data_IF_082180399350
#
_entry.id   IF_082180399350
#
_cell.length_a   1.000
_cell.length_b   1.000
_cell.length_c   1.000
_cell.angle_alpha   90.00
_cell.angle_beta   90.00
_cell.angle_gamma   90.00
#
_symmetry.space_group_name_H-M   'P 1'
#
loop_
_entity.id
_entity.type
_entity.pdbx_description
1 polymer ?
#
# COMPACT_ATOMS: atom_id res chain seq x y z
N UNK A 1 1.35 1.52 -4.08
CA UNK A 1 0.22 2.65 -3.67
C UNK A 1 0.26 2.77 -1.55
N UNK A 2 -0.16 4.31 -1.64
CA UNK A 2 -0.04 4.25 -0.06
C UNK A 2 -0.43 5.95 0.28
N UNK A 3 -0.84 6.03 1.29
CA UNK A 3 -0.98 7.22 1.75
C UNK A 3 0.42 8.39 2.76
N UNK A 4 1.58 7.67 2.71
CA UNK A 4 2.53 8.73 3.28
C UNK A 4 3.09 9.07 2.38
N UNK A 5 2.89 10.36 1.82
CA UNK A 5 4.12 11.00 0.74
C UNK A 5 5.23 10.70 1.09
N UNK A 6 5.89 11.47 2.19
CA UNK A 6 7.43 11.29 2.37
C UNK A 6 7.82 9.73 2.46
N UNK A 7 7.43 8.71 2.43
CA UNK A 7 8.11 7.33 2.50
C UNK A 7 8.08 7.01 0.74
N UNK A 8 6.65 6.92 0.36
CA UNK A 8 6.37 6.97 -1.51
C UNK A 8 7.73 8.25 -1.90
N UNK A 9 7.91 9.44 -1.61
CA UNK A 9 9.16 9.89 -1.99
C UNK A 9 10.40 9.57 -1.90
N UNK A 10 10.78 8.88 -0.71
CA UNK A 10 11.74 8.28 -0.57
C UNK A 10 12.17 7.10 -1.41
N UNK A 11 11.04 6.08 -1.82
CA UNK A 11 11.00 4.69 -2.80
C UNK A 11 10.97 5.80 -4.39
N UNK A 12 10.33 6.81 -4.51
CA UNK A 12 10.71 7.31 -6.06
C UNK A 12 12.07 8.02 -6.05
N UNK A 13 12.78 8.16 -5.26
CA UNK A 13 13.83 9.20 -5.48
C UNK A 13 15.12 8.41 -5.13
N UNK A 14 14.88 6.86 -4.66
CA UNK A 14 16.25 5.89 -3.87
C UNK A 14 16.73 6.63 -2.80
N UNK A 15 16.16 7.65 -2.19
CA UNK A 15 16.96 8.21 -1.04
C UNK A 15 16.15 8.05 0.25
N UNK A 16 17.01 7.36 1.28
CA UNK A 16 16.61 6.99 2.32
C UNK A 16 16.30 8.16 3.29
N UNK A 17 15.36 7.97 4.54
CA UNK A 17 15.17 8.64 5.47
C UNK A 17 16.45 9.52 6.17
N UNK A 18 16.88 10.81 6.58
CA UNK A 18 17.38 11.27 7.51
C UNK A 18 17.60 11.21 8.73
N UNK A 19 16.59 10.42 9.34
CA UNK A 19 16.83 9.82 10.34
C UNK A 19 17.53 8.30 10.74
N UNK A 20 17.98 8.43 11.13
CA UNK A 20 19.23 7.28 10.99
C UNK A 20 18.81 5.64 11.91
N UNK A 21 17.53 5.45 12.52
CA UNK A 21 16.68 4.43 12.87
C UNK A 21 15.89 3.96 12.02
N UNK A 22 15.85 4.84 11.19
CA UNK A 22 14.87 4.64 9.51
C UNK A 22 15.23 4.34 8.43
N UNK A 23 16.76 4.14 8.58
CA UNK A 23 17.31 3.66 7.02
C UNK A 23 17.77 2.45 6.98
N UNK A 24 17.59 1.50 8.04
CA UNK A 24 17.53 -0.04 8.26
C UNK A 24 16.03 -0.72 7.46
N UNK A 25 14.96 0.04 8.06
CA UNK A 25 14.26 -0.92 7.44
C UNK A 25 13.43 -0.02 6.08
N UNK A 26 14.27 1.28 5.59
CA UNK A 26 14.11 1.63 3.88
C UNK A 26 14.61 0.57 3.41
N UNK A 27 16.12 0.61 3.56
CA UNK A 27 16.89 -0.84 2.14
C UNK A 27 16.27 -1.99 2.80
N UNK A 28 15.50 -2.69 3.49
CA UNK A 28 14.86 -3.82 3.51
C UNK A 28 13.77 -3.45 2.54
N UNK A 29 13.47 -2.91 2.43
CA UNK A 29 11.79 -2.71 1.97
C UNK A 29 12.30 -2.22 0.75
N UNK A 30 13.54 -1.48 0.19
CA UNK A 30 14.02 -1.28 -1.01
C UNK A 30 14.35 -2.46 -1.72
N UNK A 31 14.88 -2.91 -1.05
CA UNK A 31 15.80 -4.30 -1.66
C UNK A 31 14.37 -5.18 -2.08
N UNK A 32 13.46 -5.33 -1.17
CA UNK A 32 11.98 -6.27 -1.59
C UNK A 32 11.58 -5.80 -2.79
N UNK A 33 10.97 -4.57 -2.74
CA UNK A 33 10.69 -3.87 -3.96
C UNK A 33 11.39 -4.34 -4.93
N UNK A 34 12.78 -3.77 -5.28
CA UNK A 34 13.59 -4.06 -6.06
C UNK A 34 13.74 -5.82 -6.70
N UNK A 35 13.47 -6.74 -5.71
CA UNK A 35 13.49 -7.90 -5.90
C UNK A 35 12.24 -8.69 -6.70
N UNK A 36 10.99 -7.73 -6.52
CA UNK A 36 9.40 -8.06 -6.88
C UNK A 36 9.31 -7.09 -8.15
N UNK A 37 10.28 -6.29 -8.83
CA UNK A 37 10.50 -5.68 -9.36
C UNK A 37 8.76 -4.26 -9.59
N UNK A 38 8.62 -3.85 -8.93
CA UNK A 38 7.82 -2.44 -8.23
C UNK A 38 7.91 -1.10 -9.57
N UNK A 39 7.25 -1.39 -10.13
CA UNK A 39 7.09 -0.11 -11.24
C UNK A 39 6.74 0.83 -11.05
N UNK A 40 6.29 1.01 -10.21
CA UNK A 40 5.54 2.89 -9.82
C UNK A 40 5.47 3.01 -8.23
N UNK A 41 5.54 4.05 -7.87
CA UNK A 41 5.43 4.20 -6.47
C UNK A 41 4.45 5.37 -6.93
N UNK A 42 2.89 5.23 -6.40
CA UNK A 42 1.82 6.02 -6.19
C UNK A 42 0.86 6.43 -4.98
N UNK A 43 0.75 7.87 -5.06
CA UNK A 43 0.29 8.34 -3.46
C UNK A 43 -1.60 8.31 -3.72
N UNK A 44 -2.04 7.99 -2.61
CA UNK A 44 -3.31 7.62 -2.23
C UNK A 44 -3.86 8.94 -1.49
N UNK A 45 -5.02 9.19 -1.49
CA UNK A 45 -6.11 10.16 -0.16
C UNK A 45 -6.16 9.26 0.39
N UNK A 46 -5.99 9.24 2.08
CA UNK A 46 -6.40 8.54 3.12
C UNK A 46 -7.62 7.73 3.10
N UNK A 47 -8.47 8.20 2.55
CA UNK A 47 -10.18 7.59 2.00
C UNK A 47 -9.76 6.46 1.21
N UNK A 48 -9.12 6.70 0.70
CA UNK A 48 -8.91 5.64 -0.94
C UNK A 48 -7.77 4.39 -0.49
N UNK A 49 -7.06 4.28 1.03
CA UNK A 49 -6.49 3.68 1.95
C UNK A 49 -7.10 2.72 2.38
N UNK A 50 -8.03 2.78 3.03
CA UNK A 50 -8.73 2.43 4.78
C UNK A 50 -8.29 1.48 4.85
N UNK A 51 -8.50 0.48 4.08
CA UNK A 51 -8.24 -0.90 4.08
C UNK A 51 -6.45 -1.41 4.64
N UNK A 52 -5.89 -0.75 4.50
CA UNK A 52 -4.20 -0.85 4.92
C UNK A 52 -4.48 -0.47 6.10
N UNK A 53 -5.35 0.97 6.38
CA UNK A 53 -5.02 1.49 7.89
C UNK A 53 -5.94 0.64 8.57
N UNK A 54 -7.11 -0.20 8.43
CA UNK A 54 -7.94 -0.95 9.02
C UNK A 54 -6.76 -2.37 9.32
N UNK A 55 -6.07 -2.52 8.38
CA UNK A 55 -5.54 -4.23 8.28
C UNK A 55 -4.03 -4.02 9.62
N UNK A 56 -3.66 -2.49 9.63
CA UNK A 56 -2.52 -1.87 10.55
C UNK A 56 -2.98 -1.83 12.00
N UNK A 57 -4.25 -1.07 12.11
CA UNK A 57 -5.02 -0.93 13.56
C UNK A 57 -5.56 -2.05 14.17
N UNK A 58 -5.98 -3.63 13.07
CA UNK A 58 -5.91 -4.54 13.43
C UNK A 58 -5.08 -5.35 14.02
N UNK A 59 -4.25 -5.05 13.23
CA UNK A 59 -2.68 -5.66 13.77
C UNK A 59 -2.31 -4.97 14.77
N UNK A 60 -2.26 -4.02 15.31
CA UNK A 60 -1.77 -2.69 16.50
C UNK A 60 -2.45 -3.65 17.43
N UNK A 61 -4.32 -3.68 17.27
CA UNK A 61 -5.24 -4.13 18.75
C UNK A 61 -4.93 -5.36 18.99
N UNK A 62 -4.58 -6.19 18.19
CA UNK A 62 -4.12 -7.76 18.28
C UNK A 62 -2.99 -7.97 18.96
N UNK A 63 -1.74 -7.43 18.28
CA UNK A 63 -0.84 -7.55 19.12
C UNK A 63 -0.22 -9.08 18.21
N UNK A 64 -0.88 -9.79 17.08
CA UNK A 64 -0.46 -11.03 16.64
C UNK A 64 -0.71 -11.28 15.35
N UNK A 65 -0.16 -11.68 14.38
CA UNK A 65 -0.39 -12.22 12.91
C UNK A 65 -1.57 -13.19 12.85
N UNK A 66 -2.56 -12.86 12.30
CA UNK A 66 -3.35 -12.86 11.70
C UNK A 66 -3.84 -13.20 10.34
N UNK A 67 -4.43 -14.51 9.54
CA UNK A 67 -4.68 -14.63 8.97
C UNK A 67 -6.77 -15.12 8.81
N UNK A 68 -6.89 -14.59 7.41
CA UNK A 68 -8.67 -14.90 7.40
C UNK A 68 -8.56 -15.61 6.22
N UNK A 69 -9.26 -16.51 5.87
CA UNK A 69 -9.33 -17.61 4.96
C UNK A 69 -11.23 -18.03 5.06
N UNK A 70 -11.64 -16.79 4.19
CA UNK A 70 -12.84 -16.43 3.67
C UNK A 70 -13.99 -17.90 3.96
N UNK A 71 -13.59 -18.94 3.18
CA UNK A 71 -14.09 -20.03 3.03
C UNK A 71 -14.23 -21.00 4.23
N UNK A 72 -13.34 -20.97 5.19
CA UNK A 72 -13.21 -21.68 6.15
C UNK A 72 -13.82 -21.29 7.97
N UNK A 73 -13.60 -19.59 7.45
CA UNK A 73 -14.46 -18.89 8.57
C UNK A 73 -15.05 -17.39 8.35
N UNK A 74 -16.60 -18.24 8.04
CA UNK A 74 -17.51 -17.35 7.34
C UNK A 74 -17.71 -16.11 8.76
N UNK A 75 -17.90 -16.55 10.02
CA UNK A 75 -18.33 -15.98 11.04
C UNK A 75 -17.16 -15.59 11.82
N UNK A 76 -16.21 -15.25 11.30
CA UNK A 76 -15.02 -14.27 11.91
C UNK A 76 -15.29 -13.38 10.46
N UNK A 77 -16.27 -12.91 9.72
CA UNK A 77 -16.65 -11.62 8.79
C UNK A 77 -16.57 -10.64 9.63
N UNK A 78 -17.35 -10.72 11.31
CA UNK A 78 -17.39 -9.33 11.84
C UNK A 78 -16.24 -8.94 12.09
N UNK A 79 -15.03 -9.24 12.62
CA UNK A 79 -14.17 -8.72 12.77
C UNK A 79 -13.20 -8.51 11.69
N UNK A 80 -13.57 -8.72 10.66
CA UNK A 80 -12.88 -8.29 9.16
C UNK A 80 -13.82 -7.34 8.22
N UNK A 81 -14.84 -6.64 8.91
CA UNK A 81 -15.87 -5.94 8.34
C UNK A 81 -15.53 -4.66 8.44
N UNK A 82 -14.10 -4.12 8.91
CA UNK A 82 -14.06 -2.84 8.78
C UNK A 82 -13.11 -2.69 7.55
N UNK A 83 -12.63 -4.24 7.51
CA UNK A 83 -11.25 -4.28 6.07
C UNK A 83 -12.50 -4.94 4.75
N UNK A 84 -13.41 -5.72 4.96
CA UNK A 84 -14.13 -6.10 4.01
C UNK A 84 -15.01 -4.75 3.05
N UNK A 85 -15.33 -3.94 3.99
CA UNK A 85 -16.43 -2.83 3.64
C UNK A 85 -15.47 -1.61 2.81
N UNK A 86 -14.31 -1.92 2.89
CA UNK A 86 -13.65 -0.53 1.93
C UNK A 86 -12.62 -1.20 1.21
N UNK A 87 -12.53 -2.43 1.31
CA UNK A 87 -10.84 -3.14 0.07
C UNK A 87 -11.92 -2.99 -1.35
N UNK A 88 -13.06 -3.42 -1.83
CA UNK A 88 -13.53 -3.32 -2.92
C UNK A 88 -13.10 -1.44 -3.74
N UNK A 89 -13.86 -0.31 -2.62
CA UNK A 89 -13.52 0.73 -3.22
C UNK A 89 -12.47 0.99 -3.29
N UNK A 90 -11.62 0.80 -2.56
CA UNK A 90 -9.76 1.25 -2.27
C UNK A 90 -9.35 0.30 -3.62
N UNK A 91 -9.74 -0.82 -3.82
CA UNK A 91 -8.98 -1.37 -5.08
C UNK A 91 -9.28 -1.14 -6.58
N UNK A 92 -10.74 -0.59 -6.58
CA UNK A 92 -11.28 0.03 -7.49
C UNK A 92 -10.27 1.17 -7.88
N UNK A 93 -10.42 2.15 -6.83
CA UNK A 93 -9.68 3.29 -6.84
C UNK A 93 -8.10 3.17 -7.60
N UNK A 94 -7.11 2.18 -6.95
CA UNK A 94 -6.23 2.01 -7.34
C UNK A 94 -5.95 1.69 -8.87
N UNK A 95 -6.91 0.95 -9.29
CA UNK A 95 -6.67 0.18 -10.59
C UNK A 95 -7.25 1.34 -11.29
N UNK A 96 -8.34 2.58 -11.49
CA UNK A 96 -8.25 4.36 -12.04
C UNK A 96 -7.04 5.26 -11.51
N UNK A 97 -6.24 4.95 -10.76
CA UNK A 97 -4.95 5.62 -10.39
C UNK A 97 -3.75 4.98 -10.98
N UNK A 98 -3.53 3.79 -11.12
CA UNK A 98 -2.74 2.81 -11.93
C UNK A 98 -2.77 3.27 -13.79
N UNK A 99 -3.91 3.12 -14.49
CA UNK A 99 -4.41 3.29 -15.64
C UNK A 99 -4.13 4.99 -16.32
N UNK A 100 -4.80 5.74 -15.19
CA UNK A 100 -4.02 7.24 -15.40
C UNK A 100 -2.70 7.62 -15.65
N UNK A 101 -1.77 6.67 -14.23
CA UNK A 101 -0.30 6.84 -14.50
C UNK A 101 -0.11 6.14 -15.81
N UNK A 102 -0.32 5.32 -16.03
CA UNK A 102 0.20 4.75 -17.51
C UNK A 102 -0.38 5.33 -18.50
N UNK A 103 -1.21 5.80 -18.91
CA UNK A 103 -1.44 6.93 -19.48
C UNK A 103 -0.82 8.08 -19.93
N UNK A 104 -0.90 8.25 -18.61
CA UNK A 104 0.15 10.14 -18.83
C UNK A 104 1.67 9.85 -18.98
N UNK A 105 2.63 8.42 -19.09
CA UNK A 105 3.62 8.14 -19.23
C UNK A 105 3.80 7.66 -20.86
N UNK A 106 2.68 7.30 -21.15
CA UNK A 106 2.32 7.03 -22.71
C UNK A 106 2.42 8.50 -23.46
N UNK A 107 2.15 9.32 -23.23
CA UNK A 107 1.83 10.74 -23.53
C UNK A 107 3.78 11.66 -23.66
N UNK A 108 3.78 11.46 -22.30
CA UNK A 108 5.28 11.73 -22.27
C UNK A 108 6.35 11.09 -22.75
N UNK A 109 6.38 9.79 -23.39
CA UNK A 109 7.42 9.53 -24.31
C UNK A 109 7.08 9.36 -25.89
N UNK A 110 6.18 10.04 -26.49
CA UNK A 110 5.95 10.70 -27.66
C UNK A 110 6.97 12.23 -27.82
N UNK A 111 7.69 12.53 -27.89
CA UNK A 111 9.03 13.44 -28.29
C UNK A 111 10.22 13.38 -28.06
#
# INVERSE_FOLDING_TARGET
MGDNQDVLQQQLNRAPPRAKQLKGDYWKTRRLADAVAVQSWTTQLREFNRTANELARMAQSTGRDMDWHAGEMPNAGAKWEGITRFIKDDVKQWFLEKAKSTSSKVVEAKV
#
